data_IF_268736683490
#
_entry.id   IF_268736683490
#
_cell.length_a   1.000
_cell.length_b   1.000
_cell.length_c   1.000
_cell.angle_alpha   90.00
_cell.angle_beta   90.00
_cell.angle_gamma   90.00
#
_symmetry.space_group_name_H-M   'P 1'
#
loop_
_entity.id
_entity.type
_entity.pdbx_description
1 polymer ?
#
# COMPACT_ATOMS: atom_id res chain seq x y z
N UNK A 1 -32.48 -47.32 26.21
CA UNK A 1 -30.96 -47.88 26.33
C UNK A 1 -30.30 -47.04 25.57
N UNK A 2 -30.62 -46.28 24.52
CA UNK A 2 -29.67 -45.14 23.49
C UNK A 2 -29.13 -43.52 24.38
N UNK A 3 -29.66 -43.43 25.04
CA UNK A 3 -29.64 -42.31 25.52
C UNK A 3 -28.38 -41.70 27.05
N UNK A 4 -28.13 -42.88 27.26
CA UNK A 4 -27.12 -42.99 28.42
C UNK A 4 -25.13 -42.58 27.50
N UNK A 5 -24.87 -43.59 26.15
CA UNK A 5 -24.52 -43.60 25.48
C UNK A 5 -23.65 -42.36 25.18
N UNK A 6 -24.81 -41.31 24.57
CA UNK A 6 -24.45 -39.95 24.35
C UNK A 6 -24.07 -39.02 25.13
N UNK A 7 -24.88 -38.94 26.34
CA UNK A 7 -24.18 -37.94 27.67
C UNK A 7 -22.69 -38.55 28.03
N UNK A 8 -22.60 -40.19 27.50
CA UNK A 8 -21.19 -39.90 28.82
C UNK A 8 -20.15 -40.10 27.07
N UNK A 9 -20.04 -39.94 26.18
CA UNK A 9 -19.46 -39.78 25.20
C UNK A 9 -19.26 -38.13 25.30
N UNK A 10 -20.15 -37.21 25.38
CA UNK A 10 -20.24 -35.66 25.38
C UNK A 10 -19.08 -35.28 26.98
N UNK A 11 -19.69 -35.80 27.88
CA UNK A 11 -18.81 -35.47 28.81
C UNK A 11 -17.42 -35.92 29.40
N UNK A 12 -17.24 -36.76 27.93
CA UNK A 12 -15.62 -37.51 27.80
C UNK A 12 -15.07 -36.18 27.28
N UNK A 13 -15.30 -36.16 25.69
CA UNK A 13 -15.01 -34.85 25.00
C UNK A 13 -14.51 -33.41 25.87
N UNK A 14 -15.67 -32.94 26.38
CA UNK A 14 -15.66 -31.93 27.25
C UNK A 14 -14.30 -31.99 28.47
N UNK A 15 -14.35 -33.19 28.80
CA UNK A 15 -12.71 -33.43 30.31
C UNK A 15 -11.62 -33.45 29.71
N UNK A 16 -11.51 -33.65 28.33
CA UNK A 16 -10.49 -33.79 27.25
C UNK A 16 -10.02 -32.52 26.80
N UNK A 17 -11.11 -31.41 26.32
CA UNK A 17 -10.53 -30.06 25.88
C UNK A 17 -10.80 -29.59 27.04
N UNK A 18 -11.04 -29.49 28.07
CA UNK A 18 -10.66 -28.71 30.15
C UNK A 18 -9.20 -29.03 30.15
N UNK A 19 -8.69 -30.11 29.99
CA UNK A 19 -7.19 -30.59 30.34
C UNK A 19 -6.15 -30.12 29.37
N UNK A 20 -6.62 -29.81 27.76
CA UNK A 20 -5.53 -29.35 26.65
C UNK A 20 -5.39 -27.56 26.94
N UNK A 21 -6.16 -26.74 28.01
CA UNK A 21 -6.43 -25.47 27.53
C UNK A 21 -5.48 -24.84 28.57
N UNK A 22 -4.56 -24.27 28.29
CA UNK A 22 -3.49 -23.58 28.84
C UNK A 22 -4.26 -21.89 29.67
N UNK A 23 -4.99 -21.53 29.58
CA UNK A 23 -5.01 -20.05 29.91
C UNK A 23 -6.91 -19.99 30.05
N UNK A 24 -7.03 -19.20 31.10
CA UNK A 24 -8.57 -19.10 31.87
C UNK A 24 -9.70 -18.07 30.54
N UNK A 25 -8.92 -17.31 29.42
CA UNK A 25 -9.45 -16.97 28.32
C UNK A 25 -10.14 -17.84 27.60
N UNK A 26 -9.47 -18.66 27.15
CA UNK A 26 -9.96 -20.18 26.28
C UNK A 26 -10.68 -20.64 26.96
N UNK A 27 -10.78 -20.89 28.10
CA UNK A 27 -11.93 -21.80 28.83
C UNK A 27 -12.93 -20.98 28.96
N UNK A 28 -13.13 -19.63 29.12
CA UNK A 28 -14.60 -19.20 29.04
C UNK A 28 -15.31 -18.90 27.81
N UNK A 29 -14.67 -18.80 27.21
CA UNK A 29 -15.18 -18.50 25.17
C UNK A 29 -15.51 -20.41 25.09
N UNK A 30 -14.93 -21.36 25.50
CA UNK A 30 -15.74 -22.60 25.40
C UNK A 30 -16.98 -22.66 25.74
N UNK A 31 -16.95 -22.16 27.35
CA UNK A 31 -17.96 -22.42 27.99
C UNK A 31 -19.00 -21.32 27.27
N UNK A 32 -18.85 -20.37 26.77
CA UNK A 32 -19.55 -19.34 26.09
C UNK A 32 -20.24 -20.24 24.79
N UNK A 33 -19.64 -20.62 24.05
CA UNK A 33 -19.80 -21.67 23.04
C UNK A 33 -21.02 -22.59 23.31
N UNK A 34 -20.28 -23.82 24.19
CA UNK A 34 -21.23 -24.36 24.31
C UNK A 34 -22.55 -23.78 25.32
N UNK A 35 -22.54 -22.68 25.98
CA UNK A 35 -23.64 -22.75 26.61
C UNK A 35 -24.60 -22.32 25.49
N UNK A 36 -24.03 -21.41 24.23
CA UNK A 36 -25.02 -21.07 22.77
C UNK A 36 -25.39 -22.50 21.97
N UNK A 37 -24.61 -23.51 22.26
CA UNK A 37 -24.93 -24.82 21.48
C UNK A 37 -26.08 -25.32 22.24
N UNK A 38 -26.06 -25.72 23.56
CA UNK A 38 -26.81 -25.82 24.10
C UNK A 38 -28.35 -25.23 24.29
N UNK A 39 -28.59 -23.87 23.91
CA UNK A 39 -29.63 -22.62 23.95
C UNK A 39 -30.89 -23.22 22.44
N UNK A 40 -29.47 -23.14 21.85
CA UNK A 40 -29.60 -23.44 19.93
C UNK A 40 -30.40 -24.78 19.99
N UNK A 41 -29.71 -25.86 20.30
CA UNK A 41 -30.21 -27.41 20.42
C UNK A 41 -31.62 -27.64 21.22
N UNK A 42 -31.73 -27.07 22.20
CA UNK A 42 -32.83 -27.13 22.94
C UNK A 42 -33.93 -26.13 22.71
N UNK A 43 -33.93 -25.19 22.24
CA UNK A 43 -34.93 -24.22 21.52
C UNK A 43 -35.38 -25.15 19.96
N UNK A 44 -34.84 -25.32 19.28
CA UNK A 44 -36.03 -26.05 18.06
C UNK A 44 -36.81 -27.07 18.47
N UNK A 45 -36.18 -28.38 19.37
CA UNK A 45 -37.18 -29.28 19.41
C UNK A 45 -38.41 -28.55 20.49
N UNK A 46 -38.14 -27.89 21.42
CA UNK A 46 -38.99 -27.43 22.54
C UNK A 46 -40.12 -26.54 22.09
N UNK A 47 -39.81 -25.89 20.75
CA UNK A 47 -40.84 -24.98 20.05
C UNK A 47 -41.81 -25.48 19.68
N UNK A 48 -41.58 -26.73 18.75
CA UNK A 48 -42.99 -27.58 18.33
C UNK A 48 -43.55 -28.27 19.16
N UNK A 49 -42.76 -28.79 20.13
CA UNK A 49 -43.40 -29.87 20.70
C UNK A 49 -44.21 -28.87 22.03
N UNK A 50 -43.82 -27.68 22.60
CA UNK A 50 -44.75 -26.70 23.10
C UNK A 50 -45.94 -26.13 22.53
N UNK A 51 -45.88 -26.27 21.20
CA UNK A 51 -46.88 -26.05 20.60
C UNK A 51 -47.60 -26.68 20.27
N UNK A 52 -47.39 -27.99 20.13
CA UNK A 52 -48.16 -29.09 19.89
C UNK A 52 -49.18 -29.71 21.64
N UNK A 53 -48.66 -29.38 22.12
CA UNK A 53 -48.87 -29.70 23.83
C UNK A 53 -49.37 -28.49 24.22
N UNK A 54 -49.36 -27.15 23.77
CA UNK A 54 -50.42 -26.18 24.17
C UNK A 54 -51.38 -25.98 23.28
N UNK A 55 -51.49 -26.53 22.16
CA UNK A 55 -52.74 -27.08 20.98
C UNK A 55 -53.54 -28.27 21.65
N UNK A 56 -53.03 -29.21 22.34
CA UNK A 56 -53.28 -30.51 23.03
C UNK A 56 -54.16 -29.58 23.96
N UNK A 57 -53.55 -29.19 24.85
CA UNK A 57 -54.11 -28.41 26.40
C UNK A 57 -55.27 -27.32 26.17
N UNK A 58 -55.44 -26.71 24.68
CA UNK A 58 -56.50 -25.85 24.46
C UNK A 58 -57.43 -26.45 24.08
N UNK A 59 -57.29 -27.57 23.07
CA UNK A 59 -58.23 -28.19 23.09
C UNK A 59 -59.08 -28.80 24.41
N UNK A 60 -58.40 -29.15 24.81
CA UNK A 60 -58.85 -30.29 26.23
C UNK A 60 -59.30 -29.43 27.85
N UNK A 61 -58.96 -27.92 27.54
CA UNK A 61 -59.81 -26.93 28.34
C UNK A 61 -60.56 -26.45 27.37
N UNK A 62 -61.03 -26.64 26.15
CA UNK A 62 -62.26 -26.33 25.61
C UNK A 62 -63.33 -27.18 25.38
N UNK A 63 -62.98 -28.91 25.65
CA UNK A 63 -63.96 -30.06 25.77
C UNK A 63 -64.10 -29.73 27.37
N UNK A 64 -63.29 -29.57 28.28
CA UNK A 64 -63.78 -29.68 29.76
C UNK A 64 -64.84 -28.47 29.91
N UNK A 65 -64.68 -27.26 29.48
CA UNK A 65 -65.52 -26.32 29.19
C UNK A 65 -67.12 -26.67 28.98
N UNK A 66 -66.78 -27.51 27.41
CA UNK A 66 -68.60 -28.11 27.01
C UNK A 66 -68.91 -28.82 28.02
N UNK A 67 -67.88 -30.13 28.54
CA UNK A 67 -68.84 -31.37 29.55
C UNK A 67 -69.15 -30.47 30.93
N UNK A 68 -68.68 -29.55 31.53
CA UNK A 68 -69.19 -28.23 32.11
C UNK A 68 -70.76 -27.61 31.76
N UNK A 69 -70.72 -27.33 30.51
CA UNK A 69 -71.76 -26.54 30.32
C UNK A 69 -73.01 -27.90 30.17
N UNK A 70 -72.67 -29.01 29.49
CA UNK A 70 -73.78 -29.75 29.31
C UNK A 70 -74.27 -30.14 31.01
N UNK A 71 -73.41 -30.18 31.88
CA UNK A 71 -73.98 -30.52 33.38
C UNK A 71 -74.35 -29.63 33.96
N UNK A 72 -74.43 -28.07 33.54
CA UNK A 72 -74.88 -27.03 34.40
C UNK A 72 -76.43 -26.69 33.63
N UNK A 73 -76.27 -27.39 32.42
CA UNK A 73 -77.50 -27.73 32.10
C UNK A 73 -78.50 -28.72 32.73
N UNK A 74 -78.23 -29.20 33.06
CA UNK A 74 -79.04 -30.64 33.63
C UNK A 74 -79.23 -30.22 35.50
N UNK A 75 -78.93 -29.14 35.90
CA UNK A 75 -78.73 -28.63 37.54
C UNK A 75 -79.39 -27.68 37.94
N UNK A 76 -79.28 -26.27 36.63
CA UNK A 76 -79.44 -25.05 37.04
C UNK A 76 -80.99 -24.41 36.06
N UNK A 77 -81.56 -23.22 36.99
CA UNK A 77 -82.91 -22.88 36.20
C UNK A 77 -82.17 -22.06 35.01
N UNK A 78 -83.30 -22.24 34.32
CA UNK A 78 -82.94 -22.03 32.72
C UNK A 78 -82.44 -20.32 32.26
N UNK A 79 -82.77 -19.15 33.17
CA UNK A 79 -82.12 -18.03 33.39
C UNK A 79 -80.36 -18.32 33.77
N UNK A 80 -80.11 -18.39 34.84
CA UNK A 80 -78.54 -18.49 35.05
C UNK A 80 -77.90 -19.72 34.26
N UNK A 81 -78.63 -20.53 33.45
CA UNK A 81 -77.29 -21.04 32.15
C UNK A 81 -77.05 -20.19 31.33
N UNK A 82 -77.83 -19.06 30.69
CA UNK A 82 -77.65 -18.71 29.39
C UNK A 82 -76.46 -17.05 30.08
N UNK A 83 -76.36 -17.12 31.14
CA UNK A 83 -75.41 -16.13 31.46
C UNK A 83 -74.57 -16.37 31.53
N UNK A 84 -74.06 -18.18 32.13
CA UNK A 84 -73.06 -19.04 31.91
C UNK A 84 -72.58 -19.58 30.42
N UNK A 85 -73.54 -19.59 29.65
CA UNK A 85 -72.82 -19.77 28.42
C UNK A 85 -72.63 -18.27 27.46
N UNK A 86 -73.18 -16.87 27.89
CA UNK A 86 -72.37 -16.08 27.68
C UNK A 86 -70.95 -15.66 28.20
N UNK A 87 -70.63 -16.24 29.45
CA UNK A 87 -69.34 -15.88 29.86
C UNK A 87 -68.51 -17.12 29.02
N UNK A 88 -68.94 -17.98 28.74
CA UNK A 88 -68.10 -18.96 28.13
C UNK A 88 -67.20 -18.70 26.69
N UNK A 89 -68.85 -18.27 26.29
CA UNK A 89 -68.63 -17.64 24.68
C UNK A 89 -67.45 -16.19 24.56
N UNK A 90 -67.77 -15.49 25.94
CA UNK A 90 -66.91 -14.63 25.75
C UNK A 90 -65.29 -15.11 25.90
N UNK A 91 -65.25 -15.91 26.93
CA UNK A 91 -63.97 -16.92 27.17
C UNK A 91 -62.68 -17.48 25.91
N UNK A 92 -64.12 -18.46 24.92
CA UNK A 92 -63.79 -18.89 24.40
C UNK A 92 -63.36 -17.56 22.86
N UNK A 93 -64.16 -16.93 22.94
CA UNK A 93 -63.63 -15.35 22.22
C UNK A 93 -62.57 -14.64 22.68
N UNK A 94 -62.24 -14.73 24.00
CA UNK A 94 -60.55 -14.26 24.38
C UNK A 94 -59.24 -14.97 23.80
N UNK A 95 -60.05 -16.68 23.83
CA UNK A 95 -58.94 -17.24 24.16
C UNK A 95 -58.74 -17.64 22.41
N UNK A 96 -59.25 -17.55 21.55
CA UNK A 96 -59.32 -17.55 19.76
C UNK A 96 -58.03 -16.06 19.65
N UNK A 97 -58.62 -15.05 20.45
CA UNK A 97 -57.75 -13.75 20.08
C UNK A 97 -56.22 -13.54 20.52
N UNK A 98 -55.87 -14.33 22.04
CA UNK A 98 -54.80 -15.00 22.28
C UNK A 98 -54.07 -16.06 21.43
N UNK A 99 -54.88 -16.92 21.10
CA UNK A 99 -53.99 -17.99 20.05
C UNK A 99 -53.66 -17.22 18.63
N UNK A 100 -54.37 -16.17 17.84
CA UNK A 100 -54.41 -15.40 16.77
C UNK A 100 -53.23 -14.97 17.08
N UNK A 101 -52.45 -13.87 18.27
CA UNK A 101 -51.68 -13.23 18.68
C UNK A 101 -50.51 -13.83 18.76
N UNK A 102 -50.14 -15.02 19.43
CA UNK A 102 -49.66 -15.67 19.32
C UNK A 102 -49.41 -16.43 17.73
N UNK A 103 -49.56 -17.04 17.34
CA UNK A 103 -49.42 -17.30 15.93
C UNK A 103 -48.65 -16.54 15.54
N UNK A 104 -50.04 -14.98 15.15
CA UNK A 104 -48.33 -13.69 14.36
C UNK A 104 -46.78 -13.55 15.40
N UNK A 105 -46.95 -13.23 16.42
CA UNK A 105 -45.67 -14.01 17.55
C UNK A 105 -44.77 -15.05 17.24
N UNK A 106 -45.35 -15.75 16.74
CA UNK A 106 -44.25 -16.99 15.95
C UNK A 106 -43.75 -16.52 15.07
N UNK A 107 -44.75 -16.19 13.61
CA UNK A 107 -44.57 -15.50 12.19
C UNK A 107 -43.29 -14.56 12.27
N UNK A 108 -43.60 -13.50 13.16
CA UNK A 108 -42.51 -12.67 13.79
C UNK A 108 -41.20 -12.83 14.09
N UNK A 109 -40.95 -13.94 14.95
CA UNK A 109 -39.91 -14.05 15.44
C UNK A 109 -39.17 -14.77 14.19
N UNK A 110 -39.37 -16.15 13.32
CA UNK A 110 -38.85 -16.59 12.54
C UNK A 110 -38.31 -15.45 11.71
N UNK A 111 -38.99 -14.67 10.72
CA UNK A 111 -38.57 -13.80 10.70
C UNK A 111 -37.47 -12.48 10.73
N UNK A 112 -37.71 -12.49 12.53
CA UNK A 112 -36.07 -11.94 12.88
C UNK A 112 -34.94 -12.81 12.78
N UNK A 113 -35.32 -14.66 13.26
CA UNK A 113 -34.29 -15.37 12.81
C UNK A 113 -33.94 -15.40 11.68
N UNK A 114 -34.33 -14.85 10.57
CA UNK A 114 -33.65 -15.39 9.24
C UNK A 114 -33.18 -13.34 8.89
N UNK A 115 -33.60 -12.28 9.33
CA UNK A 115 -32.72 -11.68 9.28
C UNK A 115 -31.58 -11.33 10.04
N UNK A 116 -31.51 -11.42 11.48
CA UNK A 116 -30.47 -12.04 12.37
C UNK A 116 -29.16 -12.44 11.36
N UNK A 117 -29.57 -14.33 10.48
CA UNK A 117 -28.60 -14.85 9.90
C UNK A 117 -28.04 -14.48 9.26
N UNK A 118 -29.21 -13.31 7.99
CA UNK A 118 -28.51 -12.62 6.97
C UNK A 118 -27.21 -11.69 7.33
N UNK A 119 -27.67 -10.92 8.51
CA UNK A 119 -26.91 -9.24 9.60
C UNK A 119 -25.66 -10.43 10.22
N UNK A 120 -25.27 -11.79 9.96
CA UNK A 120 -24.34 -12.28 10.28
C UNK A 120 -23.27 -12.04 9.00
N UNK A 121 -23.70 -12.92 7.91
CA UNK A 121 -23.29 -13.33 6.66
C UNK A 121 -23.16 -11.93 5.93
N UNK A 122 -23.47 -10.87 6.39
CA UNK A 122 -22.75 -9.45 5.59
C UNK A 122 -21.45 -9.20 6.71
N UNK A 123 -21.92 -9.00 7.93
CA UNK A 123 -21.34 -8.94 9.15
C UNK A 123 -19.71 -9.44 8.15
N UNK A 124 -19.98 -11.20 8.35
CA UNK A 124 -18.85 -11.36 8.11
C UNK A 124 -18.19 -11.14 6.49
N UNK A 125 -18.88 -10.94 5.74
CA UNK A 125 -18.40 -10.50 4.32
C UNK A 125 -17.59 -9.13 4.57
N UNK A 126 -17.95 -8.35 5.01
CA UNK A 126 -17.53 -6.69 5.41
C UNK A 126 -16.08 -6.73 5.76
N UNK A 127 -16.02 -8.10 6.94
CA UNK A 127 -14.67 -7.84 7.51
C UNK A 127 -13.46 -8.45 6.83
N UNK A 128 -13.74 -9.15 6.62
CA UNK A 128 -13.07 -9.95 4.82
C UNK A 128 -12.76 -8.68 3.87
N UNK A 129 -13.56 -8.02 3.61
CA UNK A 129 -13.87 -6.90 2.90
C UNK A 129 -12.40 -5.85 3.46
N UNK A 130 -12.99 -5.40 4.72
CA UNK A 130 -11.66 -4.56 5.41
C UNK A 130 -10.48 -4.89 5.36
N UNK A 131 -10.13 -6.41 6.01
CA UNK A 131 -8.95 -7.39 5.65
C UNK A 131 -8.15 -6.87 4.58
N UNK A 132 -9.01 -7.36 3.51
CA UNK A 132 -8.49 -6.74 2.42
C UNK A 132 -7.90 -5.25 2.46
N UNK A 133 -8.61 -4.48 2.07
CA UNK A 133 -8.18 -3.21 2.19
C UNK A 133 -7.35 -2.16 2.86
N UNK A 134 -7.50 -3.19 4.14
CA UNK A 134 -6.10 -2.61 5.19
C UNK A 134 -4.59 -3.59 4.25
N UNK A 135 -4.51 -4.48 3.97
CA UNK A 135 -3.37 -5.11 2.99
C UNK A 135 -3.30 -4.32 1.90
N UNK A 136 -4.26 -3.73 1.14
CA UNK A 136 -3.90 -2.97 -0.09
C UNK A 136 -3.63 -1.85 0.24
N UNK A 137 -3.78 -1.08 1.36
CA UNK A 137 -3.31 0.04 1.97
C UNK A 137 -2.06 0.19 2.08
N UNK A 138 -1.64 -1.21 3.21
CA UNK A 138 -0.13 -1.29 3.02
C UNK A 138 0.84 -1.46 2.30
N UNK A 139 0.23 -2.39 0.92
CA UNK A 139 1.11 -2.49 0.09
C UNK A 139 1.35 -0.80 -1.08
N UNK A 140 0.20 -0.31 -1.15
CA UNK A 140 0.41 1.13 -1.78
C UNK A 140 1.51 2.29 -0.71
N UNK A 141 1.33 2.14 0.61
CA UNK A 141 2.26 2.97 1.31
C UNK A 141 3.97 2.61 0.81
N UNK A 142 3.78 1.52 1.25
CA UNK A 142 5.32 0.49 0.64
C UNK A 142 5.41 1.19 -0.91
N UNK A 143 4.91 1.42 -1.62
CA UNK A 143 5.04 1.77 -3.23
C UNK A 143 5.14 3.26 -3.18
N UNK A 144 4.30 3.79 -2.18
CA UNK A 144 4.73 5.20 -2.33
C UNK A 144 6.06 5.72 -1.65
N UNK A 145 6.56 4.89 -0.45
CA UNK A 145 7.75 4.96 -0.08
C UNK A 145 8.84 5.12 -0.93
N UNK A 146 8.88 4.36 -1.77
CA UNK A 146 9.96 3.63 -2.76
C UNK A 146 9.99 4.87 -3.99
N UNK A 147 8.76 5.23 -4.31
CA UNK A 147 8.70 6.12 -5.41
C UNK A 147 9.32 7.41 -4.97
N UNK A 148 8.92 7.60 -3.47
CA UNK A 148 9.82 8.95 -3.14
C UNK A 148 11.07 8.77 -3.18
N UNK A 149 11.80 7.55 -2.94
CA UNK A 149 13.08 7.69 -2.62
C UNK A 149 13.77 7.77 -4.35
N UNK A 150 13.19 6.77 -4.92
CA UNK A 150 13.39 6.82 -6.50
C UNK A 150 13.38 8.54 -6.74
N UNK A 151 12.30 9.39 -6.43
CA UNK A 151 12.54 10.69 -6.95
C UNK A 151 13.46 11.44 -6.53
N UNK A 152 13.67 11.29 -5.46
CA UNK A 152 15.06 11.71 -4.75
C UNK A 152 16.05 11.85 -5.55
N UNK A 153 16.33 10.70 -5.54
CA UNK A 153 17.80 10.05 -6.42
C UNK A 153 17.92 10.80 -7.77
N UNK A 154 16.80 10.69 -8.36
CA UNK A 154 17.02 11.04 -10.15
C UNK A 154 16.98 12.34 -9.29
N UNK A 155 16.41 13.02 -8.80
CA UNK A 155 16.10 14.59 -8.50
C UNK A 155 17.89 14.95 -8.51
N UNK A 156 18.44 14.32 -7.40
CA UNK A 156 20.25 14.45 -7.18
C UNK A 156 21.17 14.16 -8.46
N UNK A 157 20.74 12.84 -8.92
CA UNK A 157 21.23 12.56 -10.25
C UNK A 157 21.47 13.59 -11.51
N UNK A 158 19.80 14.41 -12.31
CA UNK A 158 19.96 15.77 -12.26
C UNK A 158 20.89 16.80 -11.76
N UNK A 159 20.73 17.17 -10.92
CA UNK A 159 21.38 18.17 -10.68
C UNK A 159 22.58 18.19 -10.58
N UNK A 160 23.14 16.71 -10.47
CA UNK A 160 24.85 16.42 -10.61
C UNK A 160 25.03 16.56 -12.26
N UNK A 161 24.48 16.01 -13.56
CA UNK A 161 24.25 16.45 -15.15
C UNK A 161 23.96 18.13 -15.61
N UNK A 162 23.07 18.95 -14.54
CA UNK A 162 22.67 20.27 -14.96
C UNK A 162 24.41 20.61 -14.57
N UNK A 163 24.86 20.43 -13.06
CA UNK A 163 26.06 21.46 -13.44
C UNK A 163 27.75 20.55 -13.77
N UNK A 164 27.26 19.85 -14.55
CA UNK A 164 27.98 19.10 -15.55
C UNK A 164 27.67 19.61 -16.47
N UNK A 165 26.84 20.01 -17.06
CA UNK A 165 26.35 21.07 -18.00
C UNK A 165 26.68 22.20 -18.18
N UNK A 166 26.55 22.81 -17.28
CA UNK A 166 26.71 24.39 -17.08
C UNK A 166 28.15 23.99 -16.87
N UNK A 167 29.12 23.63 -16.55
CA UNK A 167 30.71 23.67 -16.78
C UNK A 167 30.99 23.28 -18.30
N UNK A 168 30.32 22.43 -18.67
CA UNK A 168 30.76 22.32 -20.15
C UNK A 168 30.40 23.72 -21.14
N UNK A 169 28.94 24.20 -21.07
CA UNK A 169 28.18 25.44 -21.41
C UNK A 169 29.67 26.76 -20.77
N UNK A 170 30.33 26.95 -19.75
CA UNK A 170 31.37 28.21 -19.64
C UNK A 170 32.22 27.56 -20.15
N UNK A 171 33.43 26.19 -20.05
CA UNK A 171 34.19 26.43 -20.50
C UNK A 171 34.75 25.89 -21.88
N UNK A 172 33.95 25.33 -22.49
CA UNK A 172 34.37 24.83 -23.64
C UNK A 172 34.65 25.36 -24.93
N UNK A 173 34.24 26.64 -24.87
CA UNK A 173 34.70 27.56 -26.10
C UNK A 173 36.12 27.99 -25.53
N UNK A 174 36.81 28.41 -24.55
CA UNK A 174 37.73 28.76 -23.99
C UNK A 174 38.64 27.85 -24.20
N UNK A 175 38.45 26.05 -23.94
CA UNK A 175 39.34 25.73 -24.40
C UNK A 175 39.43 24.86 -25.84
N UNK A 176 38.35 25.08 -26.96
CA UNK A 176 38.22 25.67 -27.89
C UNK A 176 39.24 26.72 -28.83
N UNK A 177 39.00 27.61 -27.96
CA UNK A 177 40.51 28.66 -28.67
C UNK A 177 41.49 28.37 -27.81
N UNK A 178 42.00 28.13 -27.05
CA UNK A 178 43.19 27.25 -26.43
C UNK A 178 43.79 26.27 -27.32
N UNK A 179 43.12 25.21 -27.76
CA UNK A 179 43.11 24.05 -28.79
C UNK A 179 43.32 24.59 -30.24
N UNK A 180 42.78 25.63 -30.46
CA UNK A 180 43.09 26.48 -32.03
C UNK A 180 44.40 26.94 -32.05
N UNK A 181 44.91 27.58 -30.70
CA UNK A 181 45.90 28.24 -30.37
C UNK A 181 47.41 27.21 -30.61
N UNK A 182 47.43 26.24 -29.94
CA UNK A 182 47.82 25.29 -30.24
C UNK A 182 48.07 24.81 -31.35
N UNK A 183 46.69 24.15 -31.90
CA UNK A 183 47.26 23.83 -33.40
C UNK A 183 47.63 24.74 -34.27
N UNK A 184 47.39 26.01 -34.31
CA UNK A 184 48.01 27.07 -34.94
C UNK A 184 49.40 27.20 -34.80
N UNK A 185 49.98 26.82 -33.87
CA UNK A 185 51.34 27.27 -33.44
C UNK A 185 52.32 25.81 -33.83
N UNK A 186 51.48 24.74 -34.06
CA UNK A 186 52.43 23.66 -34.07
C UNK A 186 51.65 23.44 -35.86
N UNK A 187 51.50 24.14 -36.68
CA UNK A 187 51.32 24.23 -38.13
C UNK A 187 49.98 23.37 -38.53
N UNK A 188 48.88 23.33 -37.84
CA UNK A 188 48.28 22.48 -38.07
C UNK A 188 46.70 23.08 -38.52
N UNK A 189 45.86 22.81 -39.86
CA UNK A 189 44.62 23.66 -40.08
C UNK A 189 43.68 24.07 -39.17
N UNK A 190 43.50 23.04 -38.46
CA UNK A 190 42.43 23.15 -37.75
C UNK A 190 42.45 22.24 -36.39
N UNK A 191 41.43 22.48 -35.40
CA UNK A 191 41.63 21.75 -34.09
C UNK A 191 41.23 19.97 -34.35
N UNK A 192 40.70 20.30 -35.06
CA UNK A 192 39.91 18.54 -35.61
C UNK A 192 41.50 17.81 -35.90
N UNK A 193 42.48 18.60 -37.27
CA UNK A 193 43.58 18.12 -37.66
C UNK A 193 44.61 17.66 -36.87
N UNK A 194 44.81 18.59 -35.97
CA UNK A 194 45.64 18.68 -34.74
C UNK A 194 45.46 17.62 -33.95
N UNK A 195 43.76 17.25 -33.19
CA UNK A 195 43.86 16.34 -32.09
C UNK A 195 43.68 14.98 -32.94
N UNK A 196 43.27 14.56 -34.02
CA UNK A 196 42.90 13.42 -34.78
C UNK A 196 44.85 13.04 -35.15
N UNK A 197 45.95 13.85 -35.68
CA UNK A 197 47.00 13.64 -35.58
C UNK A 197 47.85 13.09 -34.17
N UNK A 198 47.53 13.94 -33.44
CA UNK A 198 47.87 13.56 -31.88
C UNK A 198 47.67 12.55 -31.13
N UNK A 199 46.13 12.25 -31.70
CA UNK A 199 46.03 10.51 -31.36
C UNK A 199 46.53 9.51 -32.14
N UNK A 200 46.12 9.81 -33.68
CA UNK A 200 46.82 8.70 -33.71
C UNK A 200 48.32 8.61 -34.44
N UNK A 201 49.06 9.65 -34.18
CA UNK A 201 50.27 9.68 -33.99
C UNK A 201 51.06 8.05 -33.46
N UNK A 202 51.93 7.63 -34.11
CA UNK A 202 52.80 6.29 -33.52
C UNK A 202 54.53 6.61 -34.11
N UNK A 203 55.08 5.85 -32.59
CA UNK A 203 56.73 6.48 -33.09
C UNK A 203 57.42 7.36 -33.22
N UNK A 204 58.17 7.68 -34.02
CA UNK A 204 58.90 9.20 -33.75
C UNK A 204 57.89 9.88 -34.37
N UNK A 205 56.78 10.67 -35.23
CA UNK A 205 55.98 11.29 -35.23
C UNK A 205 55.08 11.35 -33.92
N UNK A 206 54.77 10.71 -33.02
CA UNK A 206 54.29 11.01 -31.63
C UNK A 206 55.16 11.91 -30.89
N UNK A 207 56.39 11.16 -30.67
CA UNK A 207 57.17 10.78 -29.73
C UNK A 207 58.07 13.52 -30.20
N UNK A 208 58.13 13.75 -31.35
CA UNK A 208 57.81 14.71 -32.31
C UNK A 208 57.40 15.67 -31.70
N UNK A 209 55.74 15.51 -31.76
CA UNK A 209 54.43 15.88 -31.49
C UNK A 209 54.88 16.55 -30.29
N UNK A 210 55.20 14.81 -29.26
CA UNK A 210 55.22 15.52 -27.99
C UNK A 210 56.13 16.60 -27.30
N UNK A 211 57.29 16.02 -28.09
CA UNK A 211 58.48 17.36 -27.56
C UNK A 211 58.09 18.61 -27.87
N UNK A 212 57.71 18.96 -28.92
CA UNK A 212 56.90 20.10 -29.58
C UNK A 212 56.28 20.54 -28.25
N UNK A 213 54.79 19.91 -28.16
CA UNK A 213 53.68 20.23 -27.86
C UNK A 213 54.39 20.46 -26.10
N UNK A 214 54.81 19.61 -25.40
CA UNK A 214 55.60 19.77 -24.36
C UNK A 214 56.46 21.00 -23.83
N UNK A 215 56.83 21.46 -25.09
CA UNK A 215 57.83 23.04 -25.18
C UNK A 215 57.16 23.86 -25.31
N UNK A 216 55.87 23.91 -25.83
CA UNK A 216 54.80 24.34 -25.62
C UNK A 216 54.11 24.69 -24.54
N UNK A 217 53.78 24.27 -23.83
CA UNK A 217 52.82 24.17 -22.81
C UNK A 217 53.47 24.13 -21.38
N UNK A 218 55.35 23.91 -21.20
CA UNK A 218 56.10 24.45 -20.06
C UNK A 218 55.82 25.58 -19.83
N UNK A 219 55.74 26.84 -20.90
CA UNK A 219 55.33 28.20 -20.61
C UNK A 219 54.25 28.46 -19.80
N UNK A 220 53.23 27.87 -19.53
CA UNK A 220 51.84 27.88 -18.55
C UNK A 220 51.91 27.00 -17.83
N UNK A 221 53.24 26.07 -17.56
CA UNK A 221 52.99 25.25 -16.47
C UNK A 221 52.11 24.21 -16.76
N UNK A 222 51.85 23.50 -18.02
CA UNK A 222 51.17 22.48 -18.06
C UNK A 222 51.39 21.22 -19.02
N UNK A 223 50.92 20.21 -17.91
CA UNK A 223 51.58 18.82 -18.53
C UNK A 223 50.73 18.12 -19.61
N UNK A 224 51.38 17.42 -20.20
CA UNK A 224 50.90 16.93 -21.44
C UNK A 224 49.63 15.97 -20.98
N UNK A 225 49.49 15.31 -19.76
CA UNK A 225 48.21 14.36 -19.22
C UNK A 225 47.10 15.83 -19.30
N UNK A 226 47.54 17.04 -18.36
CA UNK A 226 46.16 17.81 -18.29
C UNK A 226 45.79 18.41 -20.04
N UNK A 227 46.58 18.42 -20.56
CA UNK A 227 46.19 18.73 -22.17
C UNK A 227 45.15 17.83 -22.61
N UNK A 228 45.56 16.63 -22.49
CA UNK A 228 44.46 15.34 -22.86
C UNK A 228 43.59 15.46 -22.20
N UNK A 229 43.22 15.93 -20.94
CA UNK A 229 42.04 16.11 -20.28
C UNK A 229 41.25 17.32 -20.85
N UNK A 230 41.72 18.52 -20.99
CA UNK A 230 41.06 19.65 -21.67
C UNK A 230 40.70 19.23 -23.25
N UNK A 231 41.56 18.19 -24.25
CA UNK A 231 41.09 17.70 -24.88
C UNK A 231 40.25 17.16 -24.94
N UNK A 232 39.68 16.20 -24.43
CA UNK A 232 38.74 15.24 -23.87
C UNK A 232 37.53 15.73 -23.53
N UNK A 233 37.71 16.80 -22.88
CA UNK A 233 36.33 17.86 -22.33
C UNK A 233 35.68 19.10 -23.74
N UNK A 234 36.67 19.11 -24.86
CA UNK A 234 36.24 19.55 -25.40
C UNK A 234 35.18 18.31 -26.81
N UNK A 235 36.26 17.27 -26.61
CA UNK A 235 35.57 16.54 -27.57
C UNK A 235 34.49 15.45 -27.48
N UNK A 236 34.24 15.84 -26.11
CA UNK A 236 32.85 15.49 -25.20
C UNK A 236 31.31 15.79 -25.95
N UNK A 237 30.71 15.03 -27.20
CA UNK A 237 29.99 16.13 -27.61
C UNK A 237 28.44 16.31 -26.69
N UNK A 238 28.40 17.61 -26.57
CA UNK A 238 26.68 17.49 -26.46
C UNK A 238 27.01 18.71 -27.55
N UNK A 239 25.96 18.67 -28.76
CA UNK A 239 25.58 19.93 -29.32
C UNK A 239 25.01 20.84 -29.03
N UNK A 240 24.31 20.90 -27.85
CA UNK A 240 23.63 21.91 -27.36
C UNK A 240 24.00 22.65 -26.68
N UNK A 241 25.43 23.02 -26.21
CA UNK A 241 25.78 24.00 -25.33
C UNK A 241 26.25 25.06 -25.88
N UNK A 242 25.61 26.06 -27.24
CA UNK A 242 26.33 27.32 -26.97
C UNK A 242 26.31 28.39 -26.40
N UNK A 243 27.40 28.52 -25.58
CA UNK A 243 27.35 29.96 -24.53
C UNK A 243 26.50 31.24 -25.38
N UNK A 244 25.24 31.87 -24.62
CA UNK A 244 24.17 32.85 -25.30
C UNK A 244 25.21 34.06 -24.76
N UNK A 245 26.41 34.12 -23.80
CA UNK A 245 27.23 35.53 -23.66
C UNK A 245 28.58 35.36 -24.02
N UNK A 246 29.40 36.07 -24.90
CA UNK A 246 30.50 36.32 -24.73
C UNK A 246 31.09 36.41 -23.38
N UNK A 247 32.15 35.84 -22.96
CA UNK A 247 32.77 35.93 -22.16
C UNK A 247 34.03 36.07 -21.68
N UNK A 248 34.80 37.32 -21.21
CA UNK A 248 36.23 37.37 -21.65
C UNK A 248 37.03 35.98 -20.21
N UNK A 249 38.24 36.17 -20.41
CA UNK A 249 39.03 35.46 -19.73
C UNK A 249 39.11 35.41 -18.45
N UNK A 250 39.23 37.25 -18.06
CA UNK A 250 39.30 37.06 -16.41
C UNK A 250 37.99 37.12 -16.00
N UNK A 251 36.96 37.16 -16.63
CA UNK A 251 35.51 36.60 -16.26
C UNK A 251 35.58 35.15 -15.64
N UNK A 252 35.79 34.24 -17.30
CA UNK A 252 35.97 32.47 -16.97
C UNK A 252 37.05 32.60 -15.42
N UNK A 253 37.93 33.07 -15.17
CA UNK A 253 38.72 32.66 -13.98
C UNK A 253 37.63 33.06 -12.92
N UNK A 254 37.68 33.95 -12.72
CA UNK A 254 36.16 34.49 -11.70
C UNK A 254 35.21 33.51 -11.02
N UNK A 255 34.65 33.25 -12.24
CA UNK A 255 33.84 31.85 -12.28
C UNK A 255 34.04 30.15 -11.93
N UNK A 256 35.55 30.24 -12.70
CA UNK A 256 36.24 29.05 -12.23
C UNK A 256 36.25 28.19 -10.88
N UNK A 257 36.29 29.43 -10.27
CA UNK A 257 37.03 29.94 -8.67
C UNK A 257 35.64 29.82 -7.77
N UNK A 258 34.79 30.38 -8.42
CA UNK A 258 33.14 30.18 -7.64
C UNK A 258 32.34 29.15 -7.38
N UNK A 259 32.93 28.33 -9.24
CA UNK A 259 31.50 27.87 -9.39
C UNK A 259 32.10 26.14 -8.55
N UNK A 260 31.41 25.11 -7.76
CA UNK A 260 30.73 24.40 -7.64
C UNK A 260 30.70 23.04 -8.76
N UNK A 261 32.08 22.32 -8.88
CA UNK A 261 32.30 21.18 -9.55
C UNK A 261 31.81 19.90 -9.06
N UNK A 262 31.27 19.36 -9.64
CA UNK A 262 30.79 18.12 -8.95
C UNK A 262 32.46 16.98 -8.76
N UNK A 263 32.42 15.83 -7.61
CA UNK A 263 33.44 15.20 -7.37
C UNK A 263 34.44 14.51 -8.76
N UNK A 264 33.70 14.10 -9.80
CA UNK A 264 34.05 13.37 -11.10
C UNK A 264 34.61 14.30 -12.57
N UNK A 265 34.58 15.47 -11.83
CA UNK A 265 34.97 16.62 -12.82
C UNK A 265 35.92 17.79 -12.23
N UNK A 266 35.80 17.59 -10.75
CA UNK A 266 37.35 18.35 -10.07
C UNK A 266 38.39 18.57 -10.28
N UNK A 267 39.35 17.46 -11.33
CA UNK A 267 40.22 17.15 -12.05
C UNK A 267 40.60 18.26 -13.34
N UNK A 268 39.09 18.84 -13.59
CA UNK A 268 39.36 19.99 -14.65
C UNK A 268 39.56 21.16 -14.44
N UNK A 269 39.64 21.56 -12.84
CA UNK A 269 39.45 23.10 -12.48
C UNK A 269 40.99 23.58 -12.64
N UNK A 270 41.98 23.01 -12.39
CA UNK A 270 43.70 23.04 -12.21
C UNK A 270 43.93 23.49 -14.10
N UNK A 271 43.96 22.46 -14.90
CA UNK A 271 43.82 22.56 -16.56
C UNK A 271 43.39 23.26 -17.19
N UNK A 272 42.04 24.11 -16.40
CA UNK A 272 41.08 24.80 -17.16
C UNK A 272 41.43 26.30 -16.70
N UNK A 273 42.20 26.44 -15.46
CA UNK A 273 42.90 27.64 -14.78
C UNK A 273 44.11 27.83 -15.84
N UNK A 274 44.89 26.63 -16.16
CA UNK A 274 45.70 26.96 -16.64
C UNK A 274 45.85 27.17 -18.40
N UNK A 275 44.51 26.77 -19.18
CA UNK A 275 44.62 27.06 -20.50
C UNK A 275 44.20 28.56 -20.22
N UNK A 276 43.16 28.88 -19.58
CA UNK A 276 42.57 30.40 -19.12
C UNK A 276 43.76 31.42 -19.04
N UNK A 277 45.19 31.31 -18.35
CA UNK A 277 46.39 31.84 -18.48
C UNK A 277 47.29 31.80 -19.78
N UNK A 278 47.31 30.85 -20.41
CA UNK A 278 47.40 30.62 -21.70
C UNK A 278 47.14 31.72 -22.74
N UNK A 279 45.68 31.41 -22.72
CA UNK A 279 44.50 32.70 -23.50
C UNK A 279 45.06 34.12 -23.21
N UNK A 280 45.66 34.09 -21.84
CA UNK A 280 45.73 35.51 -21.98
C UNK A 280 47.29 36.02 -22.49
N UNK A 281 48.10 35.29 -22.13
CA UNK A 281 49.64 35.30 -22.01
C UNK A 281 50.29 35.37 -23.97
N UNK A 282 48.98 33.99 -24.76
CA UNK A 282 50.09 33.89 -25.53
C UNK A 282 48.60 34.92 -26.88
N UNK A 283 47.84 36.07 -26.70
CA UNK A 283 47.36 36.79 -27.34
C UNK A 283 48.54 37.23 -28.23
#
# INVERSE_FOLDING_TARGET
>A
MKTTSLVLEVKFHEKILWLIMNTDKEKNYILEILTVKRLENGGERDHVQQKQERESLVVEIKNQINELLDTTTTIVEPKKLDEIKLIFDEIISKLNKLDQKYTKLLEDNEKLKEEVAKLKEDKETLKQKIERMEQELKESKKKSEIMEQELKESKQKSEIIEQRNEIHRRFRDFVGRFLYIIATKLNFESIEGFCLSYRYSQGDKKKNLDEKLSTLLRNVGMKIEEFELLQQFKLKRNEMFHGKKRQNEDEARKMLKEMNFPDDMNYLKDPLNKALMALKTWK
#
